data_IF_671359127202
#
_entry.id   IF_671359127202
#
_cell.length_a   1.000
_cell.length_b   1.000
_cell.length_c   1.000
_cell.angle_alpha   90.00
_cell.angle_beta   90.00
_cell.angle_gamma   90.00
#
_symmetry.space_group_name_H-M   'P 1'
#
loop_
_entity.id
_entity.type
_entity.pdbx_description
1 polymer ?
#
# COMPACT_ATOMS: atom_id res chain seq x y z
N UNK A 1 17.27 6.21 3.44
CA UNK A 1 16.95 6.18 1.73
C UNK A 1 16.18 6.22 1.18
N UNK A 2 15.51 7.04 0.98
CA UNK A 2 14.33 7.83 0.48
C UNK A 2 13.50 6.92 -0.94
N UNK A 3 12.23 7.17 -0.95
CA UNK A 3 11.75 6.80 -2.03
C UNK A 3 12.47 8.00 -3.43
N UNK A 4 12.60 7.56 -4.71
CA UNK A 4 12.77 8.35 -5.65
C UNK A 4 12.27 9.89 -6.05
N UNK A 5 12.55 10.76 -6.20
CA UNK A 5 11.68 12.43 -6.36
C UNK A 5 10.99 12.10 -7.46
N UNK A 6 9.83 12.66 -7.62
CA UNK A 6 8.89 12.48 -8.33
C UNK A 6 9.13 12.78 -9.77
N UNK A 7 10.46 13.27 -10.34
CA UNK A 7 11.08 13.83 -11.26
C UNK A 7 11.07 12.61 -12.21
N UNK A 8 11.76 11.42 -11.14
CA UNK A 8 12.52 10.35 -11.19
C UNK A 8 11.19 9.64 -11.71
N UNK A 9 10.67 9.35 -10.86
CA UNK A 9 10.09 8.12 -10.95
C UNK A 9 8.30 8.88 -12.29
N UNK A 10 8.72 9.95 -12.65
CA UNK A 10 7.34 10.21 -13.80
C UNK A 10 8.48 9.91 -15.15
N UNK A 11 9.71 10.49 -15.37
CA UNK A 11 10.96 9.86 -16.00
C UNK A 11 10.37 8.39 -16.46
N UNK A 12 10.28 7.73 -15.13
CA UNK A 12 10.41 6.63 -15.32
C UNK A 12 9.07 6.09 -15.80
N UNK A 13 8.23 6.22 -15.57
CA UNK A 13 6.80 6.06 -16.25
C UNK A 13 6.77 6.46 -18.21
N UNK A 14 7.11 7.82 -18.26
CA UNK A 14 7.49 7.87 -19.85
C UNK A 14 7.99 7.03 -20.96
N UNK A 15 8.89 6.41 -20.26
CA UNK A 15 9.49 5.68 -21.00
C UNK A 15 9.63 4.54 -20.64
N UNK A 16 8.47 3.97 -19.80
CA UNK A 16 8.19 2.30 -19.88
C UNK A 16 6.82 2.45 -20.13
N UNK A 17 6.37 2.31 -21.73
CA UNK A 17 5.30 2.44 -22.37
C UNK A 17 4.38 1.23 -21.90
N UNK A 18 4.29 0.14 -20.59
CA UNK A 18 3.42 -0.96 -20.23
C UNK A 18 3.08 -0.73 -19.04
N UNK A 19 2.63 -1.72 -18.29
CA UNK A 19 1.77 -1.54 -16.90
C UNK A 19 3.11 -1.47 -16.10
N UNK A 20 2.65 0.04 -15.74
CA UNK A 20 3.43 0.54 -14.35
C UNK A 20 2.70 0.34 -13.04
N UNK A 21 3.37 -0.40 -12.40
CA UNK A 21 2.96 -0.94 -10.81
C UNK A 21 3.67 0.11 -10.02
N UNK A 22 3.14 1.23 -9.20
CA UNK A 22 3.62 1.67 -8.00
C UNK A 22 3.34 1.23 -6.26
N UNK A 23 4.39 1.62 -6.04
CA UNK A 23 4.43 1.17 -4.45
C UNK A 23 4.46 2.63 -3.45
N UNK A 24 3.30 3.17 -2.91
CA UNK A 24 3.12 4.46 -2.35
C UNK A 24 4.09 4.47 -0.66
N UNK A 25 4.16 2.93 -0.57
CA UNK A 25 4.90 2.43 1.03
C UNK A 25 6.12 2.39 1.44
N UNK A 26 7.37 3.48 0.41
CA UNK A 26 8.53 3.90 0.57
C UNK A 26 9.54 2.56 1.14
N UNK A 27 10.59 3.11 1.90
CA UNK A 27 11.19 2.55 2.86
C UNK A 27 10.58 2.33 4.25
N UNK A 28 10.39 1.86 5.00
CA UNK A 28 9.49 1.31 6.31
C UNK A 28 9.28 2.12 7.06
N UNK A 29 8.33 2.81 6.67
CA UNK A 29 7.79 3.76 7.26
C UNK A 29 6.82 3.44 8.72
N UNK A 30 6.26 4.43 9.87
CA UNK A 30 6.14 4.41 10.75
C UNK A 30 4.53 4.02 10.71
N UNK A 31 4.44 4.10 9.42
CA UNK A 31 2.09 3.65 9.49
C UNK A 31 2.09 3.13 7.84
N UNK A 32 1.47 2.49 7.85
CA UNK A 32 0.80 2.00 6.17
C UNK A 32 0.40 2.85 5.34
N UNK A 33 0.71 2.31 4.22
CA UNK A 33 0.15 3.76 2.60
C UNK A 33 -0.97 3.19 2.53
N UNK A 34 -1.80 5.16 2.41
CA UNK A 34 -3.54 5.19 2.55
C UNK A 34 -3.83 5.03 0.96
N UNK A 35 -4.99 5.08 1.11
CA UNK A 35 -5.77 5.17 -0.38
C UNK A 35 -5.43 6.53 -0.97
N UNK A 36 -5.40 7.95 -0.40
CA UNK A 36 -4.76 8.96 -0.96
C UNK A 36 -3.45 8.96 -1.22
N UNK A 37 -2.45 8.19 -0.69
CA UNK A 37 -1.74 8.21 -1.52
C UNK A 37 -1.21 7.27 -2.93
N UNK A 38 -1.97 6.32 -2.80
CA UNK A 38 -2.57 5.61 -4.02
C UNK A 38 -3.05 6.12 -5.26
N UNK A 39 -4.31 7.08 -5.10
CA UNK A 39 -4.73 7.96 -5.69
C UNK A 39 -3.94 8.95 -6.47
N UNK A 40 -3.37 9.67 -5.67
CA UNK A 40 -1.94 10.30 -5.88
C UNK A 40 -1.38 9.77 -6.78
N UNK A 41 -0.56 9.00 -6.97
CA UNK A 41 0.10 8.13 -8.15
C UNK A 41 -0.89 7.54 -8.88
N UNK A 42 -2.12 7.06 -8.90
CA UNK A 42 -2.85 6.95 -10.44
C UNK A 42 -3.10 8.42 -10.89
N UNK A 43 -2.98 9.37 -10.30
CA UNK A 43 -2.95 10.65 -11.27
C UNK A 43 -1.93 11.19 -11.78
N UNK A 44 -0.51 10.60 -11.53
CA UNK A 44 0.48 10.79 -11.71
C UNK A 44 1.12 10.07 -12.96
N UNK A 45 -0.18 8.88 -13.30
CA UNK A 45 0.49 7.71 -14.45
C UNK A 45 0.60 6.59 -14.07
N UNK A 46 0.58 6.17 -13.06
CA UNK A 46 0.51 5.00 -12.52
C UNK A 46 -0.58 4.12 -12.86
N UNK A 47 -0.81 2.57 -13.31
CA UNK A 47 -2.01 2.36 -13.70
C UNK A 47 -2.44 1.39 -12.77
N UNK A 48 -1.29 0.63 -11.74
CA UNK A 48 -2.16 -0.05 -10.72
C UNK A 48 -1.19 0.65 -9.12
N UNK A 49 -1.77 0.32 -8.19
CA UNK A 49 -1.13 0.53 -6.90
C UNK A 49 -0.97 -0.67 -6.05
N UNK A 50 0.26 -1.40 -5.52
CA UNK A 50 0.34 -2.12 -4.92
C UNK A 50 0.93 -1.65 -3.40
N UNK A 51 -0.05 -2.43 -2.25
CA UNK A 51 0.47 -2.59 -0.66
C UNK A 51 0.71 -3.57 0.12
N UNK A 52 1.70 -3.59 1.11
CA UNK A 52 2.04 -4.52 1.50
C UNK A 52 1.68 -4.24 2.75
N UNK A 53 2.01 -3.55 3.82
CA UNK A 53 1.59 -3.42 5.12
C UNK A 53 0.31 -3.42 5.61
N UNK A 54 -0.47 -2.33 4.56
CA UNK A 54 -1.79 -2.50 4.52
C UNK A 54 -2.39 -3.27 4.46
N UNK A 55 -2.15 -4.25 3.55
CA UNK A 55 -3.01 -5.71 3.54
C UNK A 55 -2.74 -6.60 4.21
N UNK A 56 -1.34 -6.65 5.08
CA UNK A 56 -1.07 -7.57 5.86
C UNK A 56 -1.87 -7.48 7.10
N UNK A 57 -2.43 -6.35 7.55
CA UNK A 57 -3.67 -6.38 8.52
C UNK A 57 -4.83 -5.87 8.61
N UNK A 58 -4.96 -5.96 6.95
CA UNK A 58 -6.56 -5.80 6.57
C UNK A 58 -6.80 -6.92 5.25
N UNK A 59 -7.17 -8.14 5.33
CA UNK A 59 -7.51 -8.91 4.81
C UNK A 59 -8.26 -8.31 3.58
N UNK A 60 -9.36 -7.42 4.20
CA UNK A 60 -10.04 -6.94 3.53
C UNK A 60 -9.89 -5.36 2.89
N UNK A 61 -8.98 -5.01 2.65
CA UNK A 61 -8.21 -3.66 2.17
C UNK A 61 -8.94 -3.12 0.80
N UNK A 62 -9.23 -3.58 0.24
CA UNK A 62 -10.14 -2.94 -1.49
C UNK A 62 -10.95 -2.58 -0.52
N UNK A 63 -12.18 -3.19 0.15
CA UNK A 63 -13.24 -3.10 0.54
C UNK A 63 -13.13 -1.85 1.76
N UNK A 64 -12.23 -1.86 2.45
CA UNK A 64 -11.97 -0.55 3.40
C UNK A 64 -12.20 1.06 2.56
N UNK A 65 -11.05 0.47 1.25
CA UNK A 65 -10.71 1.84 0.64
C UNK A 65 -11.98 2.20 0.11
N UNK A 66 -12.83 1.54 -0.85
CA UNK A 66 -14.14 1.10 -1.72
C UNK A 66 -15.25 2.00 -0.11
N UNK A 67 -15.00 1.52 0.66
CA UNK A 67 -16.28 2.02 1.33
C UNK A 67 -15.54 3.22 2.81
N UNK A 68 -14.26 3.81 2.50
CA UNK A 68 -13.73 4.81 3.24
C UNK A 68 -13.86 4.01 5.07
N UNK A 69 -13.53 2.85 5.03
CA UNK A 69 -13.73 2.27 6.08
C UNK A 69 -12.53 3.05 6.95
N UNK A 70 -11.95 2.43 8.63
CA UNK A 70 -10.96 2.81 9.08
C UNK A 70 -10.16 1.46 8.98
N UNK A 71 -8.23 1.70 8.89
CA UNK A 71 -7.59 0.17 8.72
C UNK A 71 -7.01 -0.25 9.72
N UNK A 72 -7.07 -1.08 9.83
CA UNK A 72 -6.06 -1.65 10.99
C UNK A 72 -4.45 -1.59 10.71
N UNK A 73 -3.74 -0.99 12.06
CA UNK A 73 -2.64 -1.08 12.06
C UNK A 73 -1.58 -2.33 11.83
N UNK A 74 -0.55 -2.87 11.12
CA UNK A 74 0.24 -3.92 11.32
C UNK A 74 1.29 -4.31 13.06
N UNK A 75 1.72 -5.00 13.49
CA UNK A 75 2.20 -4.83 14.98
C UNK A 75 3.81 -5.49 13.73
N UNK A 76 4.54 -4.60 14.03
CA UNK A 76 6.21 -4.84 13.36
C UNK A 76 6.55 -6.28 13.91
N UNK A 77 6.52 -6.15 15.56
CA UNK A 77 6.73 -7.60 16.19
C UNK A 77 6.84 -8.79 15.24
N UNK A 78 5.53 -9.05 14.57
CA UNK A 78 4.75 -10.15 14.41
C UNK A 78 4.68 -10.15 12.54
N UNK A 79 5.59 -9.75 12.07
CA UNK A 79 5.74 -9.70 10.81
C UNK A 79 6.22 -10.75 10.16
N UNK A 80 7.17 -11.40 11.05
CA UNK A 80 7.74 -12.92 10.66
C UNK A 80 7.31 -13.90 11.72
N UNK A 81 6.44 -13.74 11.85
CA UNK A 81 6.09 -15.03 12.94
C UNK A 81 4.60 -15.83 12.49
N UNK A 82 4.37 -16.57 13.13
CA UNK A 82 2.98 -17.32 13.07
C UNK A 82 2.59 -18.02 14.43
N UNK A 83 1.30 -17.72 14.48
CA UNK A 83 -0.10 -17.51 14.09
C UNK A 83 -0.50 -16.00 14.24
N UNK A 84 -0.15 -15.45 15.05
CA UNK A 84 -0.21 -14.64 15.44
C UNK A 84 0.03 -12.97 14.20
N UNK A 85 -0.68 -12.31 14.19
CA UNK A 85 -0.30 -11.13 13.12
C UNK A 85 -0.17 -11.92 11.88
N UNK A 86 -0.78 -13.33 11.39
CA UNK A 86 -0.78 -13.76 9.87
C UNK A 86 -1.70 -13.97 9.39
N UNK A 87 -2.61 -14.83 10.30
CA UNK A 87 -4.11 -14.85 9.60
C UNK A 87 -5.36 -14.66 10.54
N UNK A 88 -5.28 -13.83 11.53
CA UNK A 88 -6.28 -13.29 12.46
C UNK A 88 -6.22 -11.86 12.83
N UNK A 89 -6.01 -11.62 11.64
CA UNK A 89 -6.61 -9.80 11.64
C UNK A 89 -8.00 -9.79 11.35
N UNK A 90 -9.20 -9.05 11.83
CA UNK A 90 -10.35 -8.62 11.30
C UNK A 90 -10.59 -8.18 10.26
N UNK A 91 -11.18 -9.11 9.79
CA UNK A 91 -12.18 -8.33 8.66
C UNK A 91 -13.16 -7.10 9.22
N UNK A 92 -13.62 -6.34 8.54
CA UNK A 92 -14.48 -5.25 8.82
C UNK A 92 -15.95 -5.68 8.37
N UNK A 93 -16.49 -6.61 7.69
CA UNK A 93 -17.11 -7.35 7.44
C UNK A 93 -17.21 -8.88 8.23
N UNK A 94 -18.30 -9.23 8.78
CA UNK A 94 -18.43 -10.51 9.81
C UNK A 94 -19.67 -10.95 8.84
#
# INVERSE_FOLDING_TARGET
MGTADDEVLMGLRKAWPTAFIFNPGGQIGPHESTREQGERWLANGADLISYGRAYLANPDLVERFRLDLPLVSTDRETWFQTPHGYVDYPSYQH
#
